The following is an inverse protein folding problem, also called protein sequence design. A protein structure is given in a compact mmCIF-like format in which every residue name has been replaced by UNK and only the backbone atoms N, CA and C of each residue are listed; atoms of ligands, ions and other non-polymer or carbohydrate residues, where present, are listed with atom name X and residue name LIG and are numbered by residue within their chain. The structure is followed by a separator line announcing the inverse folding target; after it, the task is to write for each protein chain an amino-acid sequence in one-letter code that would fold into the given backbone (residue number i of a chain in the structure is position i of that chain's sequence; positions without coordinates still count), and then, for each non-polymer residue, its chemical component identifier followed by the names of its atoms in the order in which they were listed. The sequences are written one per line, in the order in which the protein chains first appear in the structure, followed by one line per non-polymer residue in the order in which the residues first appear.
data_IF_393103819037
#
_entry.id   IF_393103819037
#
_cell.length_a   1.000
_cell.length_b   1.000
_cell.length_c   1.000
_cell.angle_alpha   90.00
_cell.angle_beta   90.00
_cell.angle_gamma   90.00
#
_symmetry.space_group_name_H-M   'P 1'
#
loop_
_entity.id
_entity.type
_entity.pdbx_description
1 polymer ?
#
# COMPACT_ATOMS: atom_id res chain seq x y z
N UNK A 1 57.04 128.86 -45.37
CA UNK A 1 56.12 128.61 -45.17
C UNK A 1 55.99 126.58 -46.32
N UNK A 2 56.61 126.75 -47.27
CA UNK A 2 56.93 125.85 -47.95
C UNK A 2 57.66 124.19 -46.81
N UNK A 3 58.49 124.37 -45.96
CA UNK A 3 58.78 123.42 -45.11
C UNK A 3 57.73 123.10 -43.83
N UNK A 4 57.19 123.74 -43.57
CA UNK A 4 55.44 123.98 -42.55
C UNK A 4 54.71 122.89 -42.94
N UNK A 5 54.30 123.52 -44.17
CA UNK A 5 53.17 122.16 -44.91
C UNK A 5 53.58 121.22 -45.51
N UNK A 6 54.78 120.89 -46.12
CA UNK A 6 55.46 118.88 -45.58
C UNK A 6 55.74 118.54 -44.24
N UNK A 7 56.26 119.16 -43.58
CA UNK A 7 56.34 118.82 -42.59
C UNK A 7 54.76 118.28 -41.80
N UNK A 8 53.90 119.11 -41.87
CA UNK A 8 52.23 118.93 -41.30
C UNK A 8 51.71 117.62 -42.23
N UNK A 9 52.05 117.32 -43.73
CA UNK A 9 51.58 116.06 -44.58
C UNK A 9 52.27 115.20 -44.02
N UNK A 10 53.66 114.75 -43.97
CA UNK A 10 54.58 114.01 -42.60
C UNK A 10 53.78 113.68 -41.87
N UNK A 11 53.72 114.12 -40.96
CA UNK A 11 53.12 114.32 -39.47
C UNK A 11 51.85 113.34 -40.27
N UNK A 12 50.78 113.76 -40.55
CA UNK A 12 49.32 113.16 -41.18
C UNK A 12 49.52 112.17 -41.44
N UNK A 13 50.61 112.02 -42.39
CA UNK A 13 50.85 110.39 -42.95
C UNK A 13 51.14 109.28 -42.06
N UNK A 14 51.93 109.66 -41.04
CA UNK A 14 52.49 109.36 -39.79
C UNK A 14 51.20 108.68 -38.96
N UNK A 15 50.37 109.39 -38.71
CA UNK A 15 49.50 109.13 -37.82
C UNK A 15 48.35 108.20 -38.25
N UNK A 16 48.32 108.41 -39.75
CA UNK A 16 47.52 107.84 -40.71
C UNK A 16 48.27 106.52 -40.50
N UNK A 17 49.39 105.74 -40.73
CA UNK A 17 49.96 104.58 -41.19
C UNK A 17 50.14 104.03 -39.60
N UNK A 18 50.39 104.61 -38.15
CA UNK A 18 50.04 104.27 -37.21
C UNK A 18 48.82 103.63 -36.31
N UNK A 19 47.45 104.28 -36.96
CA UNK A 19 46.62 103.80 -36.99
C UNK A 19 46.17 102.52 -38.00
N UNK A 20 46.43 103.01 -38.64
CA UNK A 20 46.37 101.62 -39.86
C UNK A 20 47.29 99.87 -39.15
N UNK A 21 48.48 100.28 -38.70
CA UNK A 21 49.19 99.52 -37.93
C UNK A 21 48.40 98.38 -36.85
N UNK A 22 47.91 99.75 -36.11
CA UNK A 22 47.31 99.69 -34.44
C UNK A 22 45.98 98.48 -35.06
N UNK A 23 45.84 99.07 -35.95
CA UNK A 23 44.34 98.31 -36.45
C UNK A 23 44.78 97.06 -37.24
N UNK A 24 45.66 96.90 -37.53
CA UNK A 24 45.50 95.56 -38.23
C UNK A 24 46.32 94.30 -36.91
N UNK A 25 47.34 94.99 -36.37
CA UNK A 25 47.87 94.54 -35.30
C UNK A 25 46.36 93.95 -34.22
N UNK A 26 45.23 94.88 -33.77
CA UNK A 26 43.86 94.37 -33.33
C UNK A 26 43.57 92.97 -34.04
N UNK A 27 43.32 92.94 -35.58
CA UNK A 27 42.94 92.41 -36.26
C UNK A 27 43.69 90.82 -36.23
N UNK A 28 45.03 91.09 -36.11
CA UNK A 28 45.91 89.91 -35.76
C UNK A 28 45.26 89.08 -34.64
N UNK A 29 45.34 89.82 -33.54
CA UNK A 29 45.20 89.33 -32.66
C UNK A 29 44.17 88.80 -31.84
N UNK A 30 43.21 89.51 -33.05
CA UNK A 30 41.17 88.80 -32.92
C UNK A 30 41.60 87.34 -33.92
N UNK A 31 42.24 87.43 -34.66
CA UNK A 31 41.74 86.25 -35.36
C UNK A 31 43.20 85.23 -35.41
N UNK A 32 44.21 85.91 -34.16
CA UNK A 32 44.50 84.48 -33.57
C UNK A 32 44.06 83.86 -32.32
N UNK A 33 43.01 84.69 -31.29
CA UNK A 33 42.53 83.97 -30.82
C UNK A 33 40.98 83.24 -31.11
N UNK A 34 40.57 83.61 -32.30
CA UNK A 34 39.50 83.03 -32.66
C UNK A 34 39.87 82.22 -33.64
N UNK A 35 41.03 81.34 -34.16
CA UNK A 35 41.93 80.37 -34.26
C UNK A 35 42.09 79.19 -33.44
N UNK A 36 42.64 79.69 -32.53
CA UNK A 36 42.71 79.48 -31.20
C UNK A 36 41.67 78.47 -30.77
N UNK A 37 40.49 79.38 -30.29
CA UNK A 37 39.53 78.54 -30.62
C UNK A 37 39.00 77.77 -31.01
N UNK A 38 38.67 77.79 -32.63
CA UNK A 38 38.73 76.83 -33.37
C UNK A 38 39.55 75.44 -33.42
N UNK A 39 40.93 75.80 -33.07
CA UNK A 39 41.77 74.66 -32.79
C UNK A 39 40.79 73.50 -31.37
N UNK A 40 41.18 74.37 -30.17
CA UNK A 40 40.50 73.94 -29.27
C UNK A 40 38.82 72.61 -29.38
N UNK A 41 38.19 73.83 -29.87
CA UNK A 41 36.78 72.97 -30.26
C UNK A 41 37.18 72.08 -31.47
N UNK A 42 38.13 71.73 -32.19
CA UNK A 42 38.04 70.51 -32.95
C UNK A 42 39.16 69.91 -32.77
N UNK A 43 39.93 69.83 -31.27
CA UNK A 43 40.02 69.24 -30.69
C UNK A 43 39.23 67.99 -29.98
N UNK A 44 38.58 69.35 -28.94
CA UNK A 44 37.38 68.11 -28.37
C UNK A 44 36.44 67.11 -29.28
N UNK A 45 36.22 67.92 -30.22
CA UNK A 45 35.32 66.93 -31.27
C UNK A 45 35.95 66.13 -31.67
N UNK A 46 37.50 65.81 -32.50
CA UNK A 46 38.37 64.96 -32.79
C UNK A 46 38.46 63.77 -31.36
N UNK A 47 38.47 64.18 -29.93
CA UNK A 47 38.37 63.65 -28.82
C UNK A 47 37.36 62.81 -28.75
N UNK A 48 36.00 63.56 -28.87
CA UNK A 48 34.86 62.69 -28.48
C UNK A 48 34.06 62.14 -30.02
N UNK A 49 34.86 61.88 -30.93
CA UNK A 49 34.70 60.87 -32.13
C UNK A 49 35.58 59.84 -31.88
N UNK A 50 36.60 60.07 -30.77
CA UNK A 50 37.70 58.53 -30.74
C UNK A 50 36.97 57.86 -29.68
N UNK A 51 36.35 58.53 -28.50
CA UNK A 51 35.88 57.75 -27.84
C UNK A 51 34.48 57.41 -27.97
N UNK A 52 33.60 57.53 -28.59
CA UNK A 52 32.61 57.47 -29.77
C UNK A 52 32.81 55.43 -30.51
N UNK A 53 33.88 56.15 -31.11
CA UNK A 53 34.53 54.93 -32.18
C UNK A 53 35.11 53.55 -31.14
N UNK A 54 35.88 53.88 -29.93
CA UNK A 54 36.02 52.92 -28.93
C UNK A 54 34.62 52.26 -28.35
N UNK A 55 33.31 52.97 -28.37
CA UNK A 55 32.48 52.58 -27.55
C UNK A 55 31.68 51.76 -28.69
N UNK A 56 32.20 51.99 -29.85
CA UNK A 56 31.34 51.23 -31.32
C UNK A 56 32.36 49.99 -31.27
N UNK A 57 33.47 49.76 -30.93
CA UNK A 57 34.07 48.96 -31.38
C UNK A 57 34.08 47.77 -29.64
N UNK A 58 33.77 48.63 -28.59
CA UNK A 58 33.20 47.84 -27.68
C UNK A 58 32.33 46.67 -27.89
N UNK A 59 31.01 47.98 -28.35
CA UNK A 59 29.36 46.86 -28.94
C UNK A 59 29.08 46.11 -29.32
N UNK A 60 30.44 45.93 -30.44
CA UNK A 60 30.69 45.38 -31.61
C UNK A 60 31.18 43.69 -30.88
N UNK A 61 32.19 43.73 -29.95
CA UNK A 61 32.66 42.88 -29.35
C UNK A 61 31.36 42.36 -28.45
N UNK A 62 30.61 42.49 -27.94
CA UNK A 62 29.45 42.16 -27.32
C UNK A 62 28.38 41.44 -27.51
N UNK A 63 28.13 42.33 -28.60
CA UNK A 63 26.91 41.99 -29.73
C UNK A 63 27.43 40.38 -30.03
N UNK A 64 29.06 40.43 -30.75
CA UNK A 64 29.53 39.33 -31.33
C UNK A 64 30.15 38.07 -30.25
N UNK A 65 29.96 38.35 -28.64
CA UNK A 65 30.19 37.75 -28.01
C UNK A 65 28.60 36.97 -27.02
N UNK A 66 27.67 37.53 -27.33
CA UNK A 66 26.30 37.28 -27.58
C UNK A 66 25.63 36.21 -28.27
N UNK A 67 26.40 36.60 -29.72
CA UNK A 67 25.64 35.61 -30.61
C UNK A 67 26.44 34.34 -30.74
N UNK A 68 27.67 34.26 -29.71
CA UNK A 68 28.55 33.09 -29.70
C UNK A 68 27.60 32.35 -28.82
N UNK A 69 27.17 32.76 -27.71
CA UNK A 69 26.73 31.95 -26.32
C UNK A 69 25.38 31.78 -27.11
N UNK A 70 24.06 32.68 -28.01
CA UNK A 70 22.97 32.47 -28.46
C UNK A 70 23.37 31.03 -29.01
N UNK A 71 24.96 30.91 -29.71
CA UNK A 71 24.95 29.39 -30.69
C UNK A 71 25.29 28.36 -30.14
N UNK A 72 26.17 28.54 -29.27
CA UNK A 72 26.57 27.71 -28.44
C UNK A 72 24.92 27.09 -27.42
N UNK A 73 24.02 28.05 -26.59
CA UNK A 73 23.11 27.48 -26.31
C UNK A 73 22.05 26.64 -27.42
N UNK A 74 21.67 27.07 -28.33
CA UNK A 74 20.88 26.40 -29.41
C UNK A 74 21.50 25.04 -29.58
N UNK A 75 22.65 24.92 -29.84
CA UNK A 75 23.62 24.46 -29.81
C UNK A 75 23.04 22.63 -28.54
N UNK A 76 23.56 23.45 -27.77
CA UNK A 76 23.07 22.56 -26.30
C UNK A 76 21.81 21.80 -26.67
N UNK A 77 21.02 23.15 -26.69
CA UNK A 77 19.81 22.57 -26.86
C UNK A 77 19.23 21.52 -27.76
N UNK A 78 19.91 21.91 -28.91
CA UNK A 78 19.15 20.85 -30.16
C UNK A 78 19.82 19.51 -29.51
N UNK A 79 21.28 19.36 -29.08
CA UNK A 79 21.94 17.92 -28.54
C UNK A 79 20.61 17.48 -27.62
N UNK A 80 20.51 17.92 -26.57
CA UNK A 80 19.73 17.62 -25.14
C UNK A 80 18.34 17.23 -25.43
N UNK A 81 17.84 17.86 -27.08
CA UNK A 81 16.31 17.56 -27.41
C UNK A 81 16.51 16.27 -28.57
N UNK A 82 17.95 15.73 -29.12
CA UNK A 82 18.29 14.78 -30.21
C UNK A 82 18.60 14.23 -29.35
N UNK A 83 19.30 14.33 -28.19
CA UNK A 83 19.77 13.12 -26.97
C UNK A 83 18.35 12.48 -26.35
N UNK A 84 17.31 13.48 -25.99
CA UNK A 84 15.38 12.58 -25.61
C UNK A 84 14.97 12.26 -26.27
N UNK A 85 15.21 12.92 -27.35
CA UNK A 85 14.11 11.67 -28.40
C UNK A 85 14.89 10.53 -28.92
N UNK A 86 16.14 10.55 -28.91
CA UNK A 86 16.86 9.16 -28.81
C UNK A 86 17.33 8.30 -27.58
N UNK A 87 16.61 9.20 -26.38
CA UNK A 87 16.56 8.21 -25.72
C UNK A 87 14.86 7.65 -25.19
N UNK A 88 13.70 8.43 -25.69
CA UNK A 88 12.97 8.00 -25.80
C UNK A 88 12.55 6.72 -27.29
N UNK A 89 13.71 6.59 -28.07
CA UNK A 89 13.96 5.63 -28.96
C UNK A 89 14.54 4.58 -28.37
N UNK A 90 15.06 4.67 -27.63
CA UNK A 90 16.48 3.64 -26.86
C UNK A 90 16.05 3.13 -25.97
N UNK A 91 14.66 3.75 -25.44
CA UNK A 91 14.01 2.58 -24.38
C UNK A 91 13.23 1.75 -25.35
N UNK A 92 13.53 1.86 -26.90
CA UNK A 92 13.09 0.71 -27.64
C UNK A 92 14.29 -0.26 -28.07
N UNK A 93 15.32 0.27 -27.50
CA UNK A 93 16.67 -0.54 -27.70
C UNK A 93 17.78 -0.34 -26.30
N UNK A 94 16.81 -0.66 -25.26
CA UNK A 94 17.26 -1.40 -24.25
C UNK A 94 18.37 -1.21 -23.74
N UNK A 95 18.01 -0.74 -21.80
CA UNK A 95 18.83 -0.76 -20.72
C UNK A 95 19.61 -2.45 -21.43
N UNK A 96 20.60 -2.67 -20.70
CA UNK A 96 21.66 -4.01 -20.57
C UNK A 96 21.00 -5.09 -20.39
N UNK A 97 21.17 -6.03 -21.54
CA UNK A 97 19.93 -7.37 -21.54
C UNK A 97 19.97 -7.86 -20.07
N UNK A 98 20.33 -7.71 -18.58
CA UNK A 98 20.51 -7.86 -17.63
C UNK A 98 19.54 -7.00 -16.64
N UNK A 99 19.47 -5.94 -17.26
CA UNK A 99 18.17 -5.04 -16.88
C UNK A 99 16.86 -5.58 -17.65
N UNK A 100 16.65 -5.51 -18.65
CA UNK A 100 15.85 -5.93 -19.64
C UNK A 100 15.16 -7.76 -18.77
N UNK A 101 16.29 -8.50 -18.53
CA UNK A 101 15.59 -9.49 -17.91
C UNK A 101 14.72 -9.52 -16.29
N UNK A 102 15.42 -8.39 -15.96
CA UNK A 102 15.34 -8.11 -14.60
C UNK A 102 13.77 -7.50 -14.31
N UNK A 103 13.70 -6.46 -15.20
CA UNK A 103 12.38 -6.06 -15.72
C UNK A 103 11.11 -6.88 -15.89
N UNK A 104 11.57 -7.68 -16.81
CA UNK A 104 10.72 -8.96 -17.08
C UNK A 104 10.20 -9.69 -15.62
N UNK A 105 11.08 -10.10 -15.35
CA UNK A 105 10.57 -10.68 -14.11
C UNK A 105 9.96 -10.15 -12.99
N UNK A 106 10.23 -9.10 -12.83
CA UNK A 106 9.55 -7.88 -11.92
C UNK A 106 7.89 -7.65 -12.43
N UNK A 107 7.66 -7.77 -13.37
CA UNK A 107 7.01 -7.71 -14.38
C UNK A 107 5.76 -8.99 -14.22
N UNK A 108 6.64 -10.36 -14.43
CA UNK A 108 5.86 -11.47 -14.17
C UNK A 108 5.43 -11.35 -12.34
N UNK A 109 6.28 -11.14 -11.73
CA UNK A 109 6.24 -11.22 -10.09
C UNK A 109 4.89 -9.97 -9.53
N UNK A 110 5.00 -9.48 -9.99
CA UNK A 110 3.92 -8.16 -10.17
C UNK A 110 2.21 -8.99 -10.70
N UNK A 111 2.62 -9.58 -11.98
CA UNK A 111 1.29 -10.22 -12.64
C UNK A 111 0.57 -11.09 -11.37
N UNK A 112 1.51 -12.05 -11.25
CA UNK A 112 1.08 -13.07 -9.80
C UNK A 112 0.88 -12.66 -8.91
N UNK A 113 1.50 -11.62 -8.15
CA UNK A 113 0.80 -11.14 -6.82
C UNK A 113 -0.52 -10.69 -6.75
N UNK A 114 -0.74 -9.98 -8.15
CA UNK A 114 -2.06 -9.57 -8.97
C UNK A 114 -2.97 -10.37 -8.67
N UNK A 115 -2.67 -11.51 -9.60
CA UNK A 115 -3.64 -12.71 -9.78
C UNK A 115 -3.58 -12.98 -8.01
N UNK A 116 -2.62 -13.35 -7.05
CA UNK A 116 -2.87 -14.23 -6.46
C UNK A 116 -4.30 -13.10 -5.05
N UNK A 117 -3.59 -12.06 -5.27
CA UNK A 117 -4.88 -10.84 -4.75
C UNK A 117 -6.09 -10.91 -5.01
N UNK A 118 -6.38 -10.91 -6.49
CA UNK A 118 -7.40 -10.89 -6.87
C UNK A 118 -8.57 -12.12 -6.61
N UNK A 119 -7.84 -13.60 -6.93
CA UNK A 119 -8.32 -15.13 -5.65
C UNK A 119 -8.41 -14.48 -4.74
N UNK A 120 -7.81 -14.15 -3.83
CA UNK A 120 -7.73 -14.21 -2.33
C UNK A 120 -9.09 -13.12 -2.12
N UNK A 121 -9.30 -12.37 -2.66
CA UNK A 121 -10.38 -11.19 -2.79
C UNK A 121 -11.52 -11.97 -2.83
N UNK A 122 -11.63 -12.57 -3.98
CA UNK A 122 -12.88 -13.60 -4.44
C UNK A 122 -12.83 -14.56 -3.17
N UNK A 123 -12.29 -15.04 -2.85
CA UNK A 123 -12.23 -16.40 -2.29
C UNK A 123 -12.76 -15.83 -0.79
N UNK A 124 -12.69 -14.40 -0.13
CA UNK A 124 -12.69 -14.02 0.95
C UNK A 124 -14.42 -13.86 0.94
N UNK A 125 -14.68 -13.23 -0.29
CA UNK A 125 -15.93 -12.59 -0.34
C UNK A 125 -16.84 -13.95 -0.70
N UNK A 126 -16.62 -15.35 -1.21
CA UNK A 126 -16.94 -16.71 -0.91
C UNK A 126 -17.18 -16.85 0.54
N UNK A 127 -16.30 -16.62 1.16
CA UNK A 127 -16.11 -17.32 2.53
C UNK A 127 -16.95 -16.50 3.42
N UNK A 128 -17.36 -14.58 3.32
CA UNK A 128 -18.28 -13.89 3.71
C UNK A 128 -19.32 -14.55 3.63
N UNK A 129 -19.98 -15.03 2.46
CA UNK A 129 -21.42 -15.42 2.16
C UNK A 129 -21.39 -17.17 2.34
N UNK A 130 -20.71 -17.58 2.51
CA UNK A 130 -20.72 -19.14 3.49
C UNK A 130 -21.16 -19.30 4.72
N UNK A 131 -20.19 -18.67 5.43
CA UNK A 131 -20.19 -18.60 6.97
C UNK A 131 -21.73 -18.25 7.52
N UNK A 132 -22.38 -16.96 7.19
CA UNK A 132 -23.80 -17.02 7.15
C UNK A 132 -25.22 -18.37 7.52
N UNK A 133 -24.40 -19.24 6.24
CA UNK A 133 -24.94 -20.18 5.75
C UNK A 133 -24.78 -21.55 6.80
N UNK A 134 -23.73 -21.42 6.76
CA UNK A 134 -23.06 -22.59 7.88
C UNK A 134 -23.41 -22.33 9.22
N UNK A 135 -23.33 -21.03 9.94
CA UNK A 135 -23.78 -20.77 11.29
C UNK A 135 -25.37 -20.98 11.49
N UNK A 136 -25.93 -20.98 10.43
CA UNK A 136 -27.63 -20.96 10.16
C UNK A 136 -28.01 -22.46 9.97
N UNK A 137 -27.13 -22.93 9.73
CA UNK A 137 -27.45 -25.13 9.75
C UNK A 137 -27.01 -25.39 10.85
N UNK A 138 -25.98 -25.04 12.00
CA UNK A 138 -25.50 -24.89 13.01
C UNK A 138 -26.40 -24.94 13.77
N UNK A 139 -27.33 -23.84 14.10
CA UNK A 139 -28.19 -23.42 14.59
C UNK A 139 -29.39 -24.33 15.02
N UNK A 140 -29.84 -24.82 13.31
CA UNK A 140 -31.01 -25.03 13.48
C UNK A 140 -30.77 -26.98 13.56
N UNK A 141 -29.57 -27.34 13.70
CA UNK A 141 -28.92 -28.95 13.55
C UNK A 141 -28.62 -28.58 15.82
N UNK A 142 -28.77 -27.55 16.24
CA UNK A 142 -28.16 -27.41 17.50
C UNK A 142 -29.66 -27.50 18.42
N UNK A 143 -31.09 -26.66 17.54
CA UNK A 143 -32.30 -26.82 17.81
C UNK A 143 -33.37 -27.86 17.77
N UNK A 144 -32.40 -28.87 16.93
CA UNK A 144 -32.78 -30.37 16.66
C UNK A 144 -32.76 -31.04 17.44
N UNK A 145 -31.12 -30.69 18.33
CA UNK A 145 -30.21 -31.91 19.15
C UNK A 145 -30.97 -31.69 20.32
N UNK A 146 -31.76 -30.44 20.79
CA UNK A 146 -32.18 -29.99 21.82
C UNK A 146 -33.55 -30.55 22.24
N UNK A 147 -34.35 -30.16 21.45
CA UNK A 147 -35.97 -31.22 20.60
C UNK A 147 -35.47 -32.84 20.68
N UNK A 148 -34.93 -33.07 20.05
CA UNK A 148 -34.53 -34.68 20.59
C UNK A 148 -34.23 -35.09 22.06
N UNK A 149 -33.67 -34.04 22.95
CA UNK A 149 -32.94 -34.62 23.95
C UNK A 149 -33.90 -34.35 24.89
N UNK A 150 -35.21 -33.17 24.68
CA UNK A 150 -36.22 -33.14 25.23
C UNK A 150 -37.09 -34.13 25.56
N UNK A 151 -37.66 -34.41 23.84
CA UNK A 151 -38.61 -35.63 23.55
C UNK A 151 -37.86 -36.88 24.07
N UNK A 152 -36.54 -37.58 24.18
CA UNK A 152 -36.33 -38.22 24.96
C UNK A 152 -36.34 -38.31 26.47
N UNK A 153 -35.90 -37.45 27.62
CA UNK A 153 -36.18 -37.10 28.74
C UNK A 153 -37.57 -37.20 28.99
N UNK A 154 -38.27 -36.48 27.98
CA UNK A 154 -40.06 -36.94 28.34
C UNK A 154 -40.64 -37.88 28.33
N UNK A 155 -39.59 -38.88 26.93
CA UNK A 155 -40.24 -40.15 26.45
C UNK A 155 -39.77 -41.44 28.04
N UNK A 156 -38.55 -41.12 28.75
CA UNK A 156 -38.38 -42.40 29.84
C UNK A 156 -38.68 -42.02 30.84
N UNK A 157 -39.47 -40.41 31.06
CA UNK A 157 -40.28 -39.77 32.20
C UNK A 157 -41.39 -40.45 32.15
N UNK A 158 -41.94 -40.52 30.97
CA UNK A 158 -43.83 -41.24 30.70
C UNK A 158 -43.14 -42.86 30.71
N UNK A 159 -42.40 -43.63 30.76
CA UNK A 159 -42.26 -44.36 30.40
C UNK A 159 -42.57 -45.26 31.71
N UNK A 160 -41.54 -44.54 32.87
CA UNK A 160 -41.36 -44.69 34.25
C UNK A 160 -42.58 -44.58 34.65
N UNK A 161 -43.54 -43.59 34.58
CA UNK A 161 -44.62 -43.07 34.92
C UNK A 161 -45.60 -44.21 34.59
N UNK A 162 -45.62 -44.57 33.65
CA UNK A 162 -46.75 -46.06 33.20
C UNK A 162 -46.18 -47.23 33.93
N UNK A 163 -44.85 -47.17 34.12
CA UNK A 163 -44.41 -48.72 34.82
C UNK A 163 -45.11 -48.13 36.58
N UNK A 164 -44.56 -47.40 37.12
CA UNK A 164 -45.01 -46.76 38.00
C UNK A 164 -46.80 -47.29 38.61
N UNK A 165 -47.19 -46.78 37.38
CA UNK A 165 -48.79 -47.08 37.81
C UNK A 165 -49.36 -48.74 37.39
N UNK A 166 -48.62 -48.91 36.37
CA UNK A 166 -48.94 -50.65 36.08
C UNK A 166 -48.33 -51.86 37.23
N UNK A 167 -47.58 -51.08 38.04
CA UNK A 167 -46.62 -51.74 39.26
C UNK A 167 -48.01 -51.80 40.12
N UNK A 168 -48.36 -50.37 40.52
CA UNK A 168 -49.62 -50.09 41.36
C UNK A 168 -50.75 -50.94 41.42
N UNK A 169 -51.53 -51.07 40.00
CA UNK A 169 -52.39 -51.86 39.89
C UNK A 169 -52.43 -53.15 40.05
N UNK A 170 -51.13 -53.43 39.49
CA UNK A 170 -50.91 -55.33 39.82
C UNK A 170 -50.81 -55.43 41.54
N UNK A 171 -50.13 -54.35 42.03
CA UNK A 171 -49.62 -54.95 44.00
C UNK A 171 -51.66 -54.74 44.54
N UNK A 172 -52.58 -53.59 43.95
CA UNK A 172 -53.67 -53.79 44.02
C UNK A 172 -54.60 -54.99 43.51
N UNK A 173 -54.26 -55.80 42.73
CA UNK A 173 -54.91 -56.96 42.33
C UNK A 173 -54.39 -57.96 42.59
N UNK A 174 -53.13 -57.85 43.18
CA UNK A 174 -52.47 -58.84 44.36
C UNK A 174 -53.18 -58.91 45.79
N UNK A 175 -53.37 -57.62 46.18
CA UNK A 175 -54.43 -57.54 47.78
C UNK A 175 -55.41 -57.74 47.77
N UNK A 176 -56.19 -57.62 46.59
CA UNK A 176 -57.46 -58.16 46.56
C UNK A 176 -57.34 -59.43 46.42
N UNK A 177 -56.38 -60.33 45.16
CA UNK A 177 -56.48 -61.61 45.70
C UNK A 177 -56.43 -62.63 46.44
N UNK A 178 -55.60 -61.87 47.76
CA UNK A 178 -54.74 -62.60 49.14
C UNK A 178 -56.24 -62.10 49.83
N UNK A 179 -56.70 -60.96 49.85
CA UNK A 179 -57.86 -60.97 50.56
C UNK A 179 -58.83 -61.72 50.60
N UNK A 180 -59.13 -62.30 49.25
CA UNK A 180 -60.33 -63.13 48.65
C UNK A 180 -59.96 -64.56 48.90
N UNK A 181 -58.56 -64.69 48.57
CA UNK A 181 -57.77 -66.02 49.10
C UNK A 181 -58.06 -66.58 50.88
N UNK A 182 -57.80 -65.76 51.60
CA UNK A 182 -57.39 -65.34 53.05
C UNK A 182 -59.32 -65.50 53.72
N UNK A 183 -59.66 -64.93 52.69
CA UNK A 183 -61.39 -65.34 53.21
C UNK A 183 -62.24 -67.00 52.84
N UNK A 184 -61.08 -67.34 51.61
CA UNK A 184 -61.80 -68.92 51.54
C UNK A 184 -61.06 -69.42 52.15
N UNK A 185 -60.19 -69.69 53.14
CA UNK A 185 -59.32 -70.59 54.41
C UNK A 185 -60.25 -70.20 55.41
N UNK A 186 -61.23 -70.70 55.33
CA UNK A 186 -62.36 -71.26 56.33
C UNK A 186 -61.26 -72.01 57.55
N UNK A 187 -61.64 -72.35 58.73
CA UNK A 187 -60.64 -73.64 59.89
C UNK A 187 -59.97 -74.58 59.21
N UNK A 188 -59.14 -74.88 58.99
CA UNK A 188 -58.72 -75.72 58.65
C UNK A 188 -58.63 -76.65 59.69
N UNK A 189 -58.96 -78.15 59.60
CA UNK A 189 -59.46 -79.21 60.61
C UNK A 189 -57.60 -79.91 60.58
N UNK A 190 -56.95 -79.68 61.67
CA UNK A 190 -55.46 -80.77 61.62
C UNK A 190 -55.67 -81.71 61.53
N UNK A 191 -55.49 -82.58 60.86
CA UNK A 191 -55.88 -84.20 60.87
C UNK A 191 -54.82 -84.55 60.91
N UNK A 192 -54.06 -85.40 62.12
CA UNK A 192 -52.76 -85.58 62.71
C UNK A 192 -52.99 -87.05 61.70
N UNK A 193 -51.80 -87.64 60.77
CA UNK A 193 -51.30 -88.31 60.38
C UNK A 193 -50.37 -89.58 61.18
N UNK A 194 -49.64 -90.79 60.86
CA UNK A 194 -49.17 -91.56 62.42
C UNK A 194 -47.79 -91.71 61.74
N UNK A 195 -46.87 -91.82 62.90
CA UNK A 195 -45.42 -92.25 62.76
C UNK A 195 -45.28 -93.19 62.16
N UNK A 196 -44.12 -93.21 61.33
CA UNK A 196 -42.88 -94.48 61.17
C UNK A 196 -41.19 -93.57 60.80
N UNK A 197 -40.82 -94.30 61.73
CA UNK A 197 -39.53 -93.63 61.44
C UNK A 197 -38.40 -94.12 60.46
N UNK A 198 -37.27 -93.48 59.57
CA UNK A 198 -36.68 -93.62 58.85
C UNK A 198 -35.54 -92.67 58.55
N UNK A 199 -34.71 -91.95 59.78
CA UNK A 199 -33.49 -91.00 59.77
C UNK A 199 -32.41 -91.64 59.26
N UNK A 200 -31.89 -91.02 57.96
CA UNK A 200 -30.88 -90.60 58.56
C UNK A 200 -29.87 -90.13 57.00
N UNK A 201 -29.60 -88.69 56.43
CA UNK A 201 -28.54 -87.58 56.89
C UNK A 201 -26.97 -88.16 55.87
N UNK A 202 -26.14 -87.30 55.47
CA UNK A 202 -26.77 -85.94 55.30
C UNK A 202 -25.03 -85.57 54.08
N UNK A 203 -24.95 -84.07 53.61
CA UNK A 203 -23.91 -83.03 53.41
C UNK A 203 -23.56 -83.33 51.72
N UNK A 204 -23.20 -82.65 50.88
CA UNK A 204 -23.64 -80.70 51.32
C UNK A 204 -22.93 -80.56 50.24
N UNK A 205 -23.42 -79.04 49.65
CA UNK A 205 -22.45 -77.90 50.00
C UNK A 205 -22.38 -77.21 48.19
N UNK A 206 -23.19 -76.97 47.99
CA UNK A 206 -22.93 -75.10 47.17
C UNK A 206 -22.45 -75.33 45.86
N UNK A 207 -22.49 -73.74 45.42
CA UNK A 207 -23.32 -73.10 44.44
C UNK A 207 -22.52 -72.39 43.20
N UNK A 208 -23.97 -72.15 42.40
CA UNK A 208 -23.54 -70.74 41.19
C UNK A 208 -22.45 -71.14 40.15
N UNK A 209 -23.01 -70.88 38.88
CA UNK A 209 -22.52 -69.75 37.71
C UNK A 209 -23.15 -70.27 36.66
N UNK A 210 -23.74 -68.67 36.09
CA UNK A 210 -24.62 -69.02 34.83
C UNK A 210 -24.44 -68.80 33.39
N UNK A 211 -25.30 -68.98 32.51
CA UNK A 211 -25.09 -68.74 31.15
C UNK A 211 -24.44 -67.83 30.55
N UNK A 212 -23.52 -67.09 29.71
CA UNK A 212 -22.89 -66.47 29.16
C UNK A 212 -23.38 -65.22 28.21
N UNK A 213 -22.37 -64.15 27.78
CA UNK A 213 -22.89 -63.39 26.33
C UNK A 213 -21.22 -62.69 26.07
N UNK A 214 -20.36 -63.27 25.56
CA UNK A 214 -19.10 -62.34 25.02
C UNK A 214 -19.69 -60.95 24.67
N UNK A 215 -19.16 -59.87 24.99
CA UNK A 215 -19.02 -58.92 24.84
C UNK A 215 -17.89 -58.53 23.69
N UNK A 216 -17.50 -58.61 22.72
CA UNK A 216 -16.85 -58.12 21.38
C UNK A 216 -16.81 -56.51 21.45
N UNK A 217 -15.26 -56.39 21.61
CA UNK A 217 -14.54 -55.14 20.22
C UNK A 217 -15.40 -53.43 21.14
N UNK A 218 -14.27 -52.99 21.97
CA UNK A 218 -13.80 -51.40 22.21
C UNK A 218 -13.11 -51.26 21.24
N UNK A 219 -13.49 -50.56 20.22
CA UNK A 219 -13.10 -49.66 18.75
C UNK A 219 -12.97 -48.26 19.28
N UNK A 220 -11.67 -47.82 19.61
CA UNK A 220 -11.34 -46.04 19.87
C UNK A 220 -10.77 -45.75 18.61
N UNK A 221 -11.51 -44.27 17.74
CA UNK A 221 -10.52 -44.54 16.79
C UNK A 221 -9.79 -43.67 17.09
N UNK A 222 -8.51 -44.08 16.80
CA UNK A 222 -7.09 -43.31 16.45
C UNK A 222 -6.83 -42.32 15.40
N UNK A 223 -6.80 -41.09 15.61
CA UNK A 223 -6.68 -39.95 14.92
C UNK A 223 -5.47 -40.40 13.97
N UNK A 224 -5.94 -39.96 12.45
CA UNK A 224 -4.84 -40.09 11.20
C UNK A 224 -4.20 -38.54 11.63
N UNK A 225 -2.72 -38.50 12.23
CA UNK A 225 -2.33 -37.18 12.02
C UNK A 225 -1.59 -37.21 10.41
N UNK A 226 -2.11 -36.61 9.63
CA UNK A 226 -1.02 -36.24 8.25
C UNK A 226 -0.03 -35.45 8.12
N UNK A 227 1.13 -35.92 8.70
CA UNK A 227 2.34 -35.47 7.83
C UNK A 227 2.97 -35.16 6.77
N UNK A 228 2.60 -34.54 5.93
CA UNK A 228 3.87 -33.41 5.68
C UNK A 228 4.99 -33.46 5.29
N UNK A 229 4.37 -33.42 4.02
CA UNK A 229 6.17 -33.70 3.16
C UNK A 229 7.13 -32.77 2.71
N UNK A 230 8.15 -32.95 1.65
CA UNK A 230 8.48 -31.79 1.52
C UNK A 230 10.26 -31.55 1.68
N UNK A 231 10.83 -32.43 1.70
CA UNK A 231 12.51 -32.26 1.34
C UNK A 231 12.95 -31.46 0.97
N UNK A 232 13.53 -30.33 1.45
CA UNK A 232 14.66 -29.25 1.20
C UNK A 232 16.02 -30.07 0.42
N UNK A 233 16.29 -29.59 -0.67
CA UNK A 233 17.62 -29.50 -1.25
C UNK A 233 18.37 -28.39 -1.16
N UNK A 234 19.28 -28.97 -0.99
CA UNK A 234 20.75 -27.95 -0.30
C UNK A 234 21.38 -27.31 -2.06
N UNK A 235 21.46 -25.87 -1.70
CA UNK A 235 22.29 -25.06 -2.91
C UNK A 235 23.70 -26.20 -3.77
N UNK A 236 23.02 -25.25 -4.54
CA UNK A 236 24.68 -24.41 -5.51
C UNK A 236 23.90 -23.91 -6.52
#
# INVERSE_FOLDING_TARGET
MFCFSLNQKYTLAHQQLQQEYEKLKQEETEKSNRLQELILTNERREQARKDLKGLEDTVAKELQTLHNLRKLFVQDLQARIKKSVNAEDNEDDGGSLAQKQKISFLENNLDQLTKVHKQLVRDNADLRCELPKLEKRLRATMERVKALETALKEAKEGAMRDRKRYQFEVDRIKEAVRQKNLARRGPSAQIAKPIRAGQQHLQGVRPVMGPGRILADDDTPKRKSIMGGGGIKDES
#
